data_IF_213361139845
#
_entry.id   IF_213361139845
#
_cell.length_a   1.000
_cell.length_b   1.000
_cell.length_c   1.000
_cell.angle_alpha   90.00
_cell.angle_beta   90.00
_cell.angle_gamma   90.00
#
_symmetry.space_group_name_H-M   'P 1'
#
loop_
_entity.id
_entity.type
_entity.pdbx_description
1 polymer ?
#
# COMPACT_ATOMS: atom_id res chain seq x y z
N UNK A 1 10.43 -10.43 7.91
CA UNK A 1 10.97 -11.47 7.31
C UNK A 1 11.92 -12.16 8.65
N UNK A 2 12.43 -11.98 9.45
CA UNK A 2 13.11 -12.30 10.49
C UNK A 2 12.29 -14.08 11.13
N UNK A 3 10.92 -13.66 11.41
CA UNK A 3 9.90 -14.35 11.81
C UNK A 3 9.56 -15.97 10.89
N UNK A 4 9.42 -15.27 9.53
CA UNK A 4 9.19 -16.24 8.26
C UNK A 4 10.32 -17.29 8.08
N UNK A 5 11.12 -16.42 8.09
CA UNK A 5 12.62 -17.45 8.04
C UNK A 5 13.18 -18.45 9.03
N UNK A 6 12.84 -18.05 10.58
CA UNK A 6 12.34 -19.26 11.96
C UNK A 6 11.48 -20.10 11.42
N UNK A 7 10.75 -20.09 10.53
CA UNK A 7 9.27 -20.95 10.62
C UNK A 7 10.12 -21.22 9.33
N UNK A 8 10.80 -21.55 8.46
CA UNK A 8 11.24 -22.34 7.45
C UNK A 8 10.37 -22.01 6.35
N UNK A 9 9.99 -20.61 6.15
CA UNK A 9 9.01 -20.11 5.15
C UNK A 9 10.58 -18.98 3.78
N UNK A 10 9.72 -19.54 2.75
CA UNK A 10 10.43 -18.47 1.73
C UNK A 10 10.13 -16.85 2.14
N UNK A 11 11.67 -15.97 1.55
CA UNK A 11 11.48 -14.50 1.82
C UNK A 11 10.17 -14.25 0.27
N UNK A 12 9.62 -14.72 -0.38
CA UNK A 12 8.55 -14.56 -1.23
C UNK A 12 7.43 -14.64 -0.24
N UNK A 13 6.77 -15.29 0.94
CA UNK A 13 6.34 -15.99 2.03
C UNK A 13 6.16 -14.49 2.78
N UNK A 14 7.43 -13.87 3.16
CA UNK A 14 7.38 -13.03 3.81
C UNK A 14 7.25 -11.56 3.20
N UNK A 15 7.16 -11.57 2.00
CA UNK A 15 6.76 -10.22 1.04
C UNK A 15 5.23 -10.45 1.40
N UNK A 16 4.64 -11.61 0.90
CA UNK A 16 3.26 -11.58 0.90
C UNK A 16 2.42 -11.20 1.61
N UNK A 17 3.05 -12.07 3.02
CA UNK A 17 2.22 -11.43 4.72
C UNK A 17 2.29 -10.14 4.78
N UNK A 18 3.37 -9.56 4.56
CA UNK A 18 3.79 -8.24 4.68
C UNK A 18 3.30 -7.25 4.07
N UNK A 19 4.29 -6.87 2.84
CA UNK A 19 3.97 -6.09 2.15
C UNK A 19 2.13 -6.25 0.90
N UNK A 20 2.49 -7.36 0.98
CA UNK A 20 1.17 -8.18 0.12
C UNK A 20 0.03 -7.69 1.02
N UNK A 21 -0.17 -8.27 2.10
CA UNK A 21 -1.46 -7.68 2.61
C UNK A 21 -1.46 -6.43 2.83
N UNK A 22 -0.39 -5.43 3.42
CA UNK A 22 -0.65 -4.11 3.45
C UNK A 22 -1.24 -3.07 2.22
N UNK A 23 -0.94 -3.68 1.01
CA UNK A 23 -1.36 -3.15 -0.49
C UNK A 23 -2.64 -3.66 -0.57
N UNK A 24 -3.23 -5.02 -0.69
CA UNK A 24 -4.54 -5.59 -0.52
C UNK A 24 -5.30 -4.54 0.30
N UNK A 25 -4.97 -4.84 1.79
CA UNK A 25 -5.93 -3.67 3.09
C UNK A 25 -6.24 -2.47 2.52
N UNK A 26 -4.39 -1.93 2.04
CA UNK A 26 -5.15 -0.05 1.52
C UNK A 26 -5.95 -0.21 0.47
N UNK A 27 -5.78 -0.96 -0.93
CA UNK A 27 -6.81 -0.44 -2.30
C UNK A 27 -8.54 -1.12 -1.44
N UNK A 28 -8.62 -1.59 -0.41
CA UNK A 28 -10.00 -2.20 -0.24
C UNK A 28 -10.58 -1.46 1.21
N UNK A 29 -9.64 -0.24 2.03
CA UNK A 29 -9.37 0.36 2.84
C UNK A 29 -10.68 1.19 3.07
N UNK A 30 -12.02 1.61 3.95
CA UNK A 30 -12.39 1.96 4.35
C UNK A 30 -12.35 3.18 5.38
N UNK A 31 -10.84 3.34 5.80
CA UNK A 31 -9.74 4.22 6.37
C UNK A 31 -8.99 4.80 5.88
N UNK A 32 -8.49 4.48 4.83
CA UNK A 32 -7.24 4.89 4.03
C UNK A 32 -7.32 6.61 4.26
N UNK A 33 -6.67 7.35 4.90
CA UNK A 33 -5.71 8.39 5.02
C UNK A 33 -5.11 8.83 3.77
N UNK A 34 -4.80 7.73 3.28
CA UNK A 34 -3.80 8.49 1.49
C UNK A 34 -4.66 8.15 0.35
N UNK A 35 -5.74 7.31 0.95
CA UNK A 35 -6.25 6.47 -0.35
C UNK A 35 -7.83 7.41 -0.15
N UNK A 36 -8.47 6.54 0.27
CA UNK A 36 -10.33 6.74 0.00
C UNK A 36 -10.80 8.23 0.46
N UNK A 37 -9.79 8.96 2.14
CA UNK A 37 -10.22 9.84 2.54
C UNK A 37 -9.80 10.89 1.95
N UNK A 38 -8.73 10.79 1.58
CA UNK A 38 -8.04 11.74 0.33
C UNK A 38 -9.69 12.31 -1.04
N UNK A 39 -9.74 10.55 -1.81
CA UNK A 39 -11.03 10.67 -2.44
C UNK A 39 -11.78 10.96 -2.34
N UNK A 40 -12.53 11.30 -1.19
CA UNK A 40 -13.72 11.47 -0.15
C UNK A 40 -13.97 12.92 -0.64
N UNK A 41 -12.38 13.34 0.72
CA UNK A 41 -12.43 15.18 0.22
C UNK A 41 -12.26 15.71 -0.81
N UNK A 42 -11.43 15.38 -2.15
CA UNK A 42 -11.49 16.31 -3.25
C UNK A 42 -12.61 15.69 -4.20
N UNK A 43 -13.56 14.95 -3.83
CA UNK A 43 -15.03 14.34 -4.87
C UNK A 43 -16.33 15.11 -3.90
N UNK A 44 -15.85 15.91 -2.65
CA UNK A 44 -17.15 16.29 -2.07
C UNK A 44 -17.98 15.52 -1.30
N UNK A 45 -17.11 14.19 -0.95
CA UNK A 45 -18.29 12.88 -0.11
C UNK A 45 -17.67 12.99 1.24
N UNK A 46 -18.55 12.52 1.80
CA UNK A 46 -18.66 12.59 3.49
C UNK A 46 -17.34 12.17 4.09
N UNK A 47 -16.62 11.92 4.70
CA UNK A 47 -15.80 11.40 5.22
C UNK A 47 -15.96 10.11 5.74
N UNK A 48 -15.31 8.97 5.25
CA UNK A 48 -16.06 7.40 6.67
C UNK A 48 -17.38 6.89 5.58
N UNK A 49 -17.89 7.70 4.90
CA UNK A 49 -19.24 7.04 4.03
C UNK A 49 -19.05 6.12 3.88
N UNK A 50 -19.87 4.64 3.79
CA UNK A 50 -19.86 3.21 2.80
C UNK A 50 -18.80 2.90 3.44
N UNK A 51 -18.00 2.70 4.89
CA UNK A 51 -17.49 2.29 5.47
C UNK A 51 -18.06 0.65 5.54
N UNK A 52 -19.01 0.54 5.67
CA UNK A 52 -19.96 -0.96 5.75
C UNK A 52 -19.54 -1.86 4.29
N UNK A 53 -19.69 -1.21 3.14
CA UNK A 53 -19.89 -1.97 2.14
C UNK A 53 -17.88 -2.25 1.69
N UNK A 54 -16.71 -1.40 1.94
CA UNK A 54 -15.84 -1.57 1.70
C UNK A 54 -15.38 -2.59 2.49
N UNK A 55 -15.85 -2.40 4.36
CA UNK A 55 -15.21 -3.54 4.96
C UNK A 55 -15.72 -5.04 4.57
N UNK A 56 -16.74 -5.05 3.84
CA UNK A 56 -17.09 -6.93 3.72
C UNK A 56 -16.21 -6.99 2.71
N UNK A 57 -16.03 -5.94 1.59
CA UNK A 57 -15.32 -6.07 0.51
C UNK A 57 -13.14 -6.52 0.97
N UNK A 58 -13.34 -5.81 1.42
CA UNK A 58 -11.67 -5.28 2.52
C UNK A 58 -11.83 -7.12 3.41
N UNK A 59 -12.37 -7.63 3.77
CA UNK A 59 -12.59 -9.05 4.59
C UNK A 59 -12.72 -10.54 3.56
N UNK A 60 -13.15 -9.96 2.26
CA UNK A 60 -13.10 -10.95 1.14
C UNK A 60 -11.92 -10.86 0.47
N UNK A 61 -11.61 -9.45 0.41
CA UNK A 61 -10.06 -9.54 -0.30
C UNK A 61 -8.84 -9.79 0.44
N UNK A 62 -8.65 -9.54 1.87
CA UNK A 62 -7.95 -10.05 3.12
C UNK A 62 -7.88 -11.94 2.91
N UNK A 63 -9.26 -12.10 2.96
CA UNK A 63 -9.29 -13.95 3.25
C UNK A 63 -8.44 -14.34 2.55
N UNK A 64 -9.05 -13.95 0.60
CA UNK A 64 -8.72 -14.30 -0.50
C UNK A 64 -6.71 -14.81 -0.27
N UNK A 65 -6.11 -13.07 -0.16
CA UNK A 65 -4.84 -12.95 0.00
C UNK A 65 -4.39 -13.84 0.96
N UNK A 66 -5.04 -14.04 2.27
CA UNK A 66 -4.15 -15.19 3.39
C UNK A 66 -4.32 -16.54 2.85
N UNK A 67 -5.64 -16.96 2.12
CA UNK A 67 -5.62 -18.34 1.90
C UNK A 67 -4.58 -19.00 1.01
N UNK A 68 -4.44 -17.57 0.07
CA UNK A 68 -3.65 -18.06 -0.98
C UNK A 68 -1.72 -17.55 -0.70
N UNK A 69 -1.91 -17.76 0.32
CA UNK A 69 -0.49 -16.95 0.54
C UNK A 69 0.15 -18.17 1.62
N UNK A 70 -1.02 -18.57 2.49
CA UNK A 70 -1.19 -19.99 3.43
C UNK A 70 -0.80 -20.97 2.69
N UNK A 71 -1.63 -21.14 1.40
CA UNK A 71 -1.66 -22.50 0.82
C UNK A 71 -0.23 -22.52 -0.35
N UNK A 72 -0.10 -21.44 -0.44
CA UNK A 72 1.74 -21.43 -0.92
C UNK A 72 2.63 -21.44 -0.36
N UNK A 73 2.37 -20.75 1.25
CA UNK A 73 3.24 -21.27 1.90
C UNK A 73 3.70 -22.07 2.42
N UNK A 74 2.61 -23.13 2.76
CA UNK A 74 2.18 -24.91 3.06
C UNK A 74 3.19 -25.77 1.68
N UNK A 75 2.43 -25.32 0.58
CA UNK A 75 3.26 -25.94 -0.70
C UNK A 75 4.78 -25.78 -0.83
N UNK A 76 5.48 -24.62 -0.20
CA UNK A 76 6.78 -24.38 -0.64
C UNK A 76 7.56 -24.25 0.02
N UNK A 77 7.02 -25.11 1.63
CA UNK A 77 7.39 -24.81 2.76
C UNK A 77 8.99 -26.22 2.77
N UNK A 78 10.13 -25.55 2.60
CA UNK A 78 11.49 -26.78 2.61
C UNK A 78 11.54 -27.31 3.70
N UNK A 79 10.84 -27.30 4.53
CA UNK A 79 11.15 -27.31 6.30
C UNK A 79 12.09 -26.51 6.43
N UNK A 80 12.82 -26.35 7.98
CA UNK A 80 13.61 -25.34 8.44
C UNK A 80 14.65 -25.85 7.53
N UNK A 81 15.48 -24.74 6.42
CA UNK A 81 16.98 -25.10 6.36
C UNK A 81 17.88 -25.22 7.67
N UNK A 82 18.55 -26.38 7.21
CA UNK A 82 19.50 -26.24 8.64
C UNK A 82 20.81 -25.15 7.87
N UNK A 83 20.56 -24.22 7.40
CA UNK A 83 22.06 -23.50 7.26
C UNK A 83 22.23 -23.26 8.68
N UNK A 84 22.76 -23.04 8.73
CA UNK A 84 23.96 -22.56 10.50
C UNK A 84 22.74 -21.50 11.31
N UNK A 85 22.22 -21.70 11.84
CA UNK A 85 21.29 -20.82 12.61
C UNK A 85 22.45 -20.29 13.50
N UNK A 86 22.98 -19.09 12.77
CA UNK A 86 24.15 -18.01 13.60
C UNK A 86 22.82 -18.42 15.14
N UNK A 87 23.98 -18.42 15.87
CA UNK A 87 23.16 -18.35 17.21
C UNK A 87 23.03 -16.92 18.08
N UNK A 88 21.49 -16.76 17.16
CA UNK A 88 20.50 -15.55 17.72
C UNK A 88 20.09 -15.98 18.73
N UNK A 89 21.48 -16.35 20.34
CA UNK A 89 20.65 -16.82 21.22
C UNK A 89 19.08 -16.53 21.60
N UNK A 90 18.43 -17.41 21.92
CA UNK A 90 16.79 -17.18 22.08
C UNK A 90 17.02 -16.16 23.54
N UNK A 91 16.68 -15.22 22.97
CA UNK A 91 16.50 -14.07 24.74
C UNK A 91 15.88 -15.02 25.84
N UNK A 92 17.05 -15.42 26.27
CA UNK A 92 16.94 -16.29 27.67
C UNK A 92 16.24 -14.91 28.67
N UNK A 93 15.27 -15.06 28.59
CA UNK A 93 14.82 -13.83 29.38
C UNK A 93 13.66 -12.81 29.10
N UNK A 94 13.15 -13.05 30.75
CA UNK A 94 10.98 -12.43 30.57
C UNK A 94 11.48 -10.83 29.83
N UNK A 95 10.52 -10.45 29.12
CA UNK A 95 10.53 -9.01 28.53
C UNK A 95 10.91 -8.19 29.92
N UNK A 96 12.15 -7.40 29.52
CA UNK A 96 12.44 -6.28 30.38
C UNK A 96 11.51 -5.19 30.66
N UNK A 97 11.64 -4.42 31.74
CA UNK A 97 10.83 -3.31 31.88
C UNK A 97 10.84 -2.12 30.45
N UNK A 98 12.10 -2.22 30.20
CA UNK A 98 12.97 -1.96 29.30
C UNK A 98 12.27 -1.86 27.81
N UNK A 99 12.17 -3.41 27.06
CA UNK A 99 11.93 -3.93 26.25
C UNK A 99 10.07 -3.45 25.98
N UNK A 100 9.64 -3.82 27.21
CA UNK A 100 8.01 -2.94 27.17
C UNK A 100 7.83 -1.72 26.98
N UNK A 101 8.89 -0.93 27.63
CA UNK A 101 8.87 0.64 27.39
C UNK A 101 9.06 0.97 25.87
N UNK A 102 10.20 0.32 24.96
CA UNK A 102 10.31 0.43 24.12
C UNK A 102 9.19 -0.08 23.00
N UNK A 103 8.57 -1.14 23.06
CA UNK A 103 7.40 -1.29 22.72
C UNK A 103 6.37 -0.28 22.86
N UNK A 104 6.13 0.04 23.86
CA UNK A 104 4.77 1.22 24.33
C UNK A 104 5.51 2.35 23.61
N UNK A 105 6.45 2.70 23.59
CA UNK A 105 7.12 4.22 22.66
C UNK A 105 6.61 3.70 21.40
N UNK A 106 6.94 2.57 20.89
CA UNK A 106 6.32 2.23 19.14
C UNK A 106 5.40 2.41 18.93
N UNK A 107 4.51 1.88 20.28
CA UNK A 107 3.00 1.73 19.77
C UNK A 107 2.14 3.20 19.84
N UNK A 108 3.00 3.93 20.82
CA UNK A 108 2.39 5.70 20.95
C UNK A 108 2.67 6.20 19.49
N UNK A 109 4.01 5.92 18.63
CA UNK A 109 4.35 6.83 18.16
C UNK A 109 2.89 6.35 16.75
N UNK A 110 2.86 4.97 17.01
CA UNK A 110 1.72 4.82 15.72
C UNK A 110 0.66 5.61 16.14
N UNK A 111 -0.15 5.33 17.47
CA UNK A 111 -1.31 6.15 17.76
C UNK A 111 -1.08 7.60 17.43
N UNK A 112 0.37 8.59 17.41
CA UNK A 112 0.30 10.00 17.54
C UNK A 112 -0.02 9.87 15.90
N UNK A 113 0.91 9.17 15.47
CA UNK A 113 0.86 8.86 13.59
C UNK A 113 -0.74 9.25 13.33
N UNK A 114 -1.61 8.09 13.46
CA UNK A 114 -2.61 8.57 12.88
C UNK A 114 -3.55 9.53 13.64
N UNK A 115 -3.40 9.89 14.74
CA UNK A 115 -4.12 11.02 15.34
C UNK A 115 -3.38 12.43 14.32
N UNK A 116 -2.32 12.61 14.28
CA UNK A 116 -1.54 13.59 13.80
C UNK A 116 -2.20 13.68 12.06
N UNK A 117 -2.07 12.64 12.01
CA UNK A 117 -2.66 12.72 10.48
C UNK A 117 -3.82 12.93 10.20
N UNK A 118 -5.29 12.61 11.21
CA UNK A 118 -6.28 12.98 11.21
C UNK A 118 -7.20 14.47 11.75
N UNK A 119 -6.17 14.90 12.45
CA UNK A 119 -6.44 16.27 13.49
C UNK A 119 -5.91 17.62 12.87
N UNK A 120 -4.37 17.23 12.65
CA UNK A 120 -3.30 17.77 12.37
C UNK A 120 -2.50 18.10 11.43
N UNK A 121 -3.56 17.53 9.83
CA UNK A 121 -3.35 17.28 8.74
C UNK A 121 -1.36 17.12 8.43
N UNK A 122 -0.73 16.04 9.13
CA UNK A 122 0.46 15.81 8.83
C UNK A 122 1.07 15.62 7.52
N UNK A 123 1.53 16.27 7.08
CA UNK A 123 2.36 15.93 5.83
C UNK A 123 3.50 14.88 5.84
N UNK A 124 4.19 14.39 4.91
CA UNK A 124 5.48 13.67 4.80
C UNK A 124 6.67 13.99 6.40
N UNK A 125 7.03 15.39 5.91
CA UNK A 125 8.20 15.55 6.98
C UNK A 125 8.00 15.37 8.19
N UNK A 126 6.17 15.53 8.59
CA UNK A 126 6.19 15.41 9.87
C UNK A 126 6.14 13.55 10.63
N UNK A 127 5.65 13.18 9.95
CA UNK A 127 5.79 11.70 9.67
C UNK A 127 7.51 10.90 9.62
N UNK A 128 8.07 11.58 9.00
CA UNK A 128 9.48 11.69 8.92
C UNK A 128 10.27 11.92 10.38
N UNK A 129 10.45 13.12 11.14
CA UNK A 129 10.65 13.68 12.16
C UNK A 129 10.04 12.80 13.56
N UNK A 130 8.72 12.32 13.27
CA UNK A 130 7.91 11.75 14.17
C UNK A 130 8.82 10.21 14.36
N UNK A 131 8.91 9.51 13.37
CA UNK A 131 10.14 8.24 13.20
C UNK A 131 11.31 8.39 13.45
N UNK A 132 12.20 9.72 13.27
CA UNK A 132 13.22 10.01 13.31
C UNK A 132 13.36 10.58 15.37
N UNK A 133 12.38 10.67 15.82
CA UNK A 133 12.67 11.20 17.20
C UNK A 133 12.49 9.81 17.95
N UNK A 134 11.33 8.90 17.65
CA UNK A 134 11.32 7.80 18.03
C UNK A 134 12.40 7.07 17.96
N UNK A 135 12.99 7.06 16.94
CA UNK A 135 14.38 5.98 16.94
C UNK A 135 15.85 6.62 18.07
N UNK A 136 15.65 8.44 18.07
CA UNK A 136 16.51 8.66 18.98
C UNK A 136 16.62 8.09 20.48
N UNK A 137 14.71 8.32 20.72
CA UNK A 137 14.54 8.05 22.00
C UNK A 137 14.55 6.96 22.24
N UNK A 138 13.92 5.89 21.20
CA UNK A 138 14.70 4.24 21.89
C UNK A 138 16.16 4.23 21.49
N UNK A 139 17.19 4.41 21.06
CA UNK A 139 18.11 4.33 21.36
C UNK A 139 18.92 4.58 23.00
N UNK A 140 17.97 6.04 23.32
CA UNK A 140 18.61 6.22 24.54
C UNK A 140 18.38 5.53 25.64
N UNK A 141 16.64 4.86 25.61
CA UNK A 141 16.14 4.05 26.58
C UNK A 141 17.31 2.64 26.25
N UNK A 142 17.38 1.98 25.22
CA UNK A 142 18.31 1.07 25.17
C UNK A 142 19.32 0.91 25.39
N UNK A 143 20.01 2.17 26.08
CA UNK A 143 21.41 2.10 26.62
C UNK A 143 22.57 2.15 24.99
N UNK A 144 21.90 2.20 23.81
CA UNK A 144 22.78 2.05 22.97
C UNK A 144 24.37 3.86 23.10
N UNK A 145 23.76 4.67 23.82
CA UNK A 145 24.28 5.80 23.91
C UNK A 145 24.57 6.74 22.79
N UNK A 146 25.36 7.71 22.11
CA UNK A 146 24.79 8.73 21.12
C UNK A 146 25.69 7.57 20.18
N UNK A 147 26.98 7.29 20.29
CA UNK A 147 27.89 6.42 19.45
C UNK A 147 27.11 5.58 18.94
N UNK A 148 26.42 4.47 19.93
CA UNK A 148 25.73 3.64 19.24
C UNK A 148 24.57 3.50 18.47
N UNK A 149 23.93 4.91 19.03
CA UNK A 149 22.65 5.52 18.54
C UNK A 149 22.82 5.60 17.08
N UNK A 150 23.69 6.48 16.62
CA UNK A 150 24.56 7.20 15.37
C UNK A 150 24.70 5.81 14.49
N UNK A 151 25.11 4.79 15.25
CA UNK A 151 25.57 4.07 14.15
C UNK A 151 24.78 3.01 14.00
N UNK A 152 23.66 2.46 14.76
CA UNK A 152 22.44 1.96 14.54
C UNK A 152 21.84 2.69 13.63
N UNK A 153 21.24 3.73 13.90
CA UNK A 153 21.02 4.51 12.77
C UNK A 153 21.39 4.57 11.28
N UNK A 154 22.90 4.96 11.56
CA UNK A 154 23.76 4.88 9.90
C UNK A 154 23.55 3.39 9.15
N UNK A 155 23.40 2.41 10.09
CA UNK A 155 23.20 1.03 9.91
C UNK A 155 22.04 1.10 8.99
N UNK A 156 20.71 1.42 9.48
CA UNK A 156 19.50 1.02 9.21
C UNK A 156 19.26 1.72 8.01
N UNK A 157 20.31 3.02 7.74
CA UNK A 157 20.04 3.92 6.58
C UNK A 157 20.85 3.41 5.09
N UNK A 158 22.15 2.48 5.71
CA UNK A 158 22.68 1.81 4.52
C UNK A 158 22.00 0.94 3.95
N UNK A 159 21.10 0.05 5.01
CA UNK A 159 20.18 -1.37 4.68
C UNK A 159 19.08 -0.34 3.32
N UNK A 160 18.69 1.01 3.83
CA UNK A 160 17.53 1.70 2.75
C UNK A 160 18.28 2.11 1.49
N UNK A 161 19.50 2.29 1.40
CA UNK A 161 20.24 2.96 0.25
C UNK A 161 20.08 2.88 -0.88
N UNK A 162 20.40 1.11 -1.52
CA UNK A 162 19.20 0.85 -2.43
C UNK A 162 18.67 0.69 -3.01
N UNK A 163 17.40 0.64 -1.79
CA UNK A 163 15.97 0.89 -1.92
C UNK A 163 15.80 2.74 -2.13
N UNK A 164 16.53 3.35 -1.83
CA UNK A 164 16.18 5.02 -1.84
C UNK A 164 16.29 5.17 -3.62
N UNK A 165 17.58 4.34 -4.16
CA UNK A 165 18.08 5.19 -4.77
C UNK A 165 17.02 4.39 -6.67
N UNK A 166 16.45 3.45 -5.72
CA UNK A 166 15.10 2.72 -6.51
C UNK A 166 14.12 3.55 -6.90
N UNK A 167 13.75 3.86 -5.78
CA UNK A 167 12.20 4.78 -5.48
C UNK A 167 13.07 6.19 -6.05
N UNK A 168 13.92 6.71 -5.78
CA UNK A 168 14.26 8.20 -6.70
C UNK A 168 14.03 7.85 -8.28
N UNK A 169 14.94 6.43 -8.72
CA UNK A 169 14.88 6.63 -10.38
C UNK A 169 12.96 6.04 -10.53
N UNK A 170 12.28 5.92 -9.13
CA UNK A 170 10.73 5.39 -10.24
C UNK A 170 10.15 6.76 -9.79
N UNK A 171 10.18 7.79 -9.24
CA UNK A 171 9.85 8.81 -8.98
C UNK A 171 10.05 10.08 -10.00
N UNK A 172 11.68 9.38 -10.83
CA UNK A 172 11.93 10.38 -11.87
C UNK A 172 11.36 10.28 -13.30
N UNK A 173 10.72 8.91 -13.20
CA UNK A 173 9.65 8.61 -14.51
C UNK A 173 8.45 9.58 -14.20
N UNK A 174 7.63 9.58 -13.27
CA UNK A 174 6.64 10.65 -12.68
C UNK A 174 6.83 12.09 -13.38
N UNK A 175 8.07 12.82 -12.92
CA UNK A 175 8.45 13.95 -12.44
C UNK A 175 8.78 14.53 -14.55
N UNK A 176 9.04 13.55 -15.36
CA UNK A 176 9.61 13.91 -16.47
C UNK A 176 7.99 13.69 -16.65
N UNK A 177 7.02 12.90 -17.08
CA UNK A 177 5.96 12.93 -17.30
C UNK A 177 5.13 13.64 -16.94
N UNK A 178 5.26 14.32 -15.84
CA UNK A 178 4.33 16.21 -15.33
C UNK A 178 4.82 17.11 -16.15
N UNK A 179 6.19 16.89 -15.77
CA UNK A 179 6.79 18.67 -16.64
C UNK A 179 6.87 18.31 -18.35
N UNK A 180 6.58 17.03 -18.64
CA UNK A 180 6.37 16.77 -20.00
C UNK A 180 4.89 17.24 -20.26
N UNK A 181 3.92 17.18 -19.57
CA UNK A 181 2.72 17.77 -20.14
C UNK A 181 2.06 16.32 -20.77
N UNK A 182 2.62 15.31 -20.19
CA UNK A 182 2.02 13.44 -21.01
C UNK A 182 0.96 13.47 -20.27
N UNK A 183 1.07 13.44 -18.94
CA UNK A 183 -0.26 12.85 -17.37
C UNK A 183 -1.42 13.56 -18.35
N UNK A 184 -1.63 14.56 -18.50
CA UNK A 184 -3.00 15.12 -19.01
C UNK A 184 -3.40 13.93 -20.77
N UNK A 185 -2.71 14.25 -21.31
CA UNK A 185 -3.21 13.22 -22.78
C UNK A 185 -3.20 12.02 -22.23
N UNK A 186 -3.14 11.80 -21.07
CA UNK A 186 -2.93 9.86 -20.92
C UNK A 186 -4.22 10.25 -20.18
N UNK A 187 -4.49 10.95 -19.30
CA UNK A 187 -6.14 11.56 -18.69
C UNK A 187 -7.16 11.43 -19.59
N UNK A 188 -7.03 12.20 -20.47
CA UNK A 188 -7.57 12.41 -21.33
C UNK A 188 -8.48 11.32 -22.17
N UNK A 189 -7.24 10.74 -22.62
CA UNK A 189 -7.12 9.55 -23.77
C UNK A 189 -7.80 7.64 -23.09
N UNK A 190 -7.71 8.14 -21.57
CA UNK A 190 -8.03 7.38 -20.81
C UNK A 190 -10.16 6.94 -20.55
N UNK A 191 -10.22 8.26 -20.14
CA UNK A 191 -11.40 8.65 -19.15
C UNK A 191 -12.40 8.84 -19.91
N UNK A 192 -12.23 9.91 -21.32
CA UNK A 192 -12.93 10.46 -22.50
C UNK A 192 -13.93 9.40 -22.97
N UNK A 193 -13.15 8.23 -23.18
CA UNK A 193 -14.01 7.03 -24.38
C UNK A 193 -15.10 6.47 -23.27
N UNK A 194 -14.79 6.58 -22.22
CA UNK A 194 -15.89 5.70 -21.04
C UNK A 194 -17.30 6.34 -20.93
N UNK A 195 -17.04 7.59 -21.31
CA UNK A 195 -18.53 8.13 -21.47
C UNK A 195 -19.67 7.82 -21.98
N UNK A 196 -19.36 7.04 -23.44
CA UNK A 196 -19.80 6.48 -24.01
C UNK A 196 -20.11 5.22 -23.47
N UNK A 197 -19.93 4.78 -22.73
CA UNK A 197 -20.38 3.03 -22.39
C UNK A 197 -21.37 3.18 -21.49
N UNK A 198 -21.82 1.92 -21.64
CA UNK A 198 -23.10 1.49 -20.10
C UNK A 198 -22.21 2.03 -18.72
N UNK A 199 -23.65 2.22 -18.05
CA UNK A 199 -22.49 2.48 -16.50
C UNK A 199 -21.88 1.34 -15.72
N UNK A 200 -22.37 0.23 -15.48
CA UNK A 200 -21.45 -0.88 -15.48
C UNK A 200 -19.86 -1.08 -16.30
N UNK A 201 -20.08 -1.18 -17.48
CA UNK A 201 -18.93 -0.69 -18.04
C UNK A 201 -18.07 0.18 -17.77
N UNK A 202 -18.13 1.27 -17.45
CA UNK A 202 -17.99 2.94 -17.38
C UNK A 202 -16.89 2.69 -16.14
N UNK A 203 -18.35 2.22 -15.44
CA UNK A 203 -17.50 2.31 -13.59
C UNK A 203 -16.46 0.78 -13.48
N UNK A 204 -16.31 0.02 -14.61
CA UNK A 204 -15.02 -0.79 -15.07
C UNK A 204 -13.97 -0.26 -15.11
N UNK A 205 -14.18 -0.15 -16.44
CA UNK A 205 -13.45 0.55 -16.91
C UNK A 205 -12.69 1.35 -16.31
N UNK A 206 -13.24 2.57 -15.52
CA UNK A 206 -12.49 3.48 -14.62
C UNK A 206 -11.42 3.08 -14.09
N UNK A 207 -11.74 2.06 -13.32
CA UNK A 207 -10.83 0.88 -12.45
C UNK A 207 -9.69 0.64 -13.27
N UNK A 208 -10.50 0.37 -14.89
CA UNK A 208 -8.80 -0.40 -15.25
C UNK A 208 -8.26 0.92 -15.94
N UNK A 209 -8.49 2.19 -16.08
CA UNK A 209 -8.05 3.04 -16.65
C UNK A 209 -7.13 3.88 -15.92
N UNK A 210 -7.29 3.11 -14.63
CA UNK A 210 -6.91 3.71 -12.91
C UNK A 210 -5.67 3.12 -13.11
N UNK A 211 -5.84 1.87 -13.41
CA UNK A 211 -4.67 0.74 -13.25
C UNK A 211 -3.91 1.09 -14.08
N UNK A 212 -4.07 1.15 -14.87
CA UNK A 212 -3.30 1.93 -16.37
C UNK A 212 -2.14 3.15 -16.47
N UNK A 213 -2.92 4.28 -15.71
CA UNK A 213 -2.25 5.26 -15.18
C UNK A 213 -1.45 5.24 -14.27
N UNK A 214 -2.26 4.38 -13.51
CA UNK A 214 -1.08 3.92 -11.94
C UNK A 214 0.42 3.28 -12.75
N UNK A 215 0.47 2.51 -13.45
CA UNK A 215 2.28 2.64 -14.05
C UNK A 215 2.75 3.92 -14.35
N UNK A 216 2.35 4.66 -14.90
CA UNK A 216 3.27 6.21 -15.13
C UNK A 216 3.10 6.96 -13.92
N UNK A 217 1.57 7.05 -13.01
CA UNK A 217 1.52 7.72 -11.63
C UNK A 217 1.57 6.66 -10.88
N UNK A 218 2.59 6.36 -9.92
CA UNK A 218 3.04 5.31 -8.98
C UNK A 218 2.43 6.05 -7.53
N UNK A 219 1.50 6.86 -7.60
CA UNK A 219 0.93 7.40 -6.14
C UNK A 219 -0.34 7.53 -6.38
N UNK A 220 -1.08 6.39 -5.17
CA UNK A 220 -2.40 6.33 -4.91
C UNK A 220 -3.11 7.79 -4.78
N UNK A 221 -2.57 8.63 -3.46
CA UNK A 221 -2.62 9.92 -2.96
C UNK A 221 -2.85 11.15 -4.40
N UNK A 222 -1.89 10.94 -4.77
CA UNK A 222 -1.26 11.82 -6.65
C UNK A 222 -2.49 11.98 -7.29
N UNK A 223 -3.17 10.60 -7.62
CA UNK A 223 -3.81 10.14 -8.56
C UNK A 223 -5.44 10.50 -8.29
N UNK A 224 -5.73 10.42 -6.91
CA UNK A 224 -6.80 11.39 -6.34
C UNK A 224 -6.85 12.00 -6.96
N UNK A 225 -6.08 13.44 -6.35
CA UNK A 225 -6.17 15.08 -6.56
C UNK A 225 -6.42 14.99 -8.31
N UNK A 226 -5.37 14.13 -9.16
CA UNK A 226 -5.22 14.62 -10.25
C UNK A 226 -6.60 14.24 -10.71
N UNK A 227 -7.01 12.66 -10.70
CA UNK A 227 -8.43 12.24 -11.69
C UNK A 227 -9.81 12.37 -11.06
N UNK A 228 -9.78 12.72 -9.54
CA UNK A 228 -10.88 12.61 -9.07
C UNK A 228 -11.78 14.17 -9.70
N UNK A 229 -10.97 15.04 -9.93
CA UNK A 229 -11.41 16.31 -10.11
C UNK A 229 -12.35 16.51 -12.12
N UNK A 230 -11.30 15.60 -12.92
CA UNK A 230 -12.13 15.15 -14.20
C UNK A 230 -13.25 13.77 -14.05
N UNK A 231 -12.98 13.11 -13.13
CA UNK A 231 -13.79 11.99 -13.02
C UNK A 231 -15.38 12.33 -12.50
N UNK A 232 -15.44 12.95 -11.50
CA UNK A 232 -16.15 13.51 -10.62
C UNK A 232 -17.54 13.99 -11.38
N UNK A 233 -16.70 14.78 -12.08
CA UNK A 233 -18.19 15.54 -13.12
C UNK A 233 -18.27 14.49 -14.32
N UNK A 234 -17.70 14.11 -14.96
CA UNK A 234 -18.30 13.02 -15.73
C UNK A 234 -18.88 11.69 -14.97
N UNK A 235 -18.93 11.53 -13.65
CA UNK A 235 -19.86 10.51 -13.26
C UNK A 235 -20.96 10.91 -12.71
N UNK A 236 -21.30 12.41 -12.73
CA UNK A 236 -22.40 12.91 -12.49
C UNK A 236 -23.18 13.07 -13.60
N UNK A 237 -22.58 13.54 -14.79
CA UNK A 237 -23.36 13.22 -16.20
C UNK A 237 -23.69 12.07 -16.51
N UNK A 238 -22.94 11.12 -16.16
CA UNK A 238 -23.52 9.61 -16.45
C UNK A 238 -24.22 9.12 -15.32
N UNK A 239 -25.03 9.71 -14.13
CA UNK A 239 -25.72 9.41 -13.18
C UNK A 239 -24.59 8.32 -12.48
N UNK A 240 -23.54 8.35 -12.42
CA UNK A 240 -22.81 7.51 -11.36
C UNK A 240 -22.54 8.22 -9.68
N UNK A 241 -22.72 7.18 -9.09
CA UNK A 241 -22.81 8.41 -7.88
C UNK A 241 -20.86 8.44 -7.72
N UNK A 242 -21.06 9.44 -6.64
CA UNK A 242 -19.16 9.92 -6.57
C UNK A 242 -18.81 8.83 -5.81
N UNK A 243 -19.33 7.93 -4.97
CA UNK A 243 -19.05 6.96 -4.40
C UNK A 243 -18.29 5.98 -5.17
N UNK A 244 -18.94 5.28 -6.32
CA UNK A 244 -18.84 4.47 -7.49
C UNK A 244 -17.49 4.85 -8.02
N UNK A 245 -17.66 6.05 -8.46
CA UNK A 245 -16.26 6.78 -8.66
C UNK A 245 -14.72 6.89 -7.96
N UNK A 246 -14.96 6.72 -6.47
CA UNK A 246 -14.10 6.54 -5.65
C UNK A 246 -13.60 5.24 -5.62
N UNK A 247 -14.73 4.16 -5.56
CA UNK A 247 -14.71 2.70 -5.13
C UNK A 247 -13.20 2.49 -6.98
N UNK A 248 -14.09 2.78 -7.91
CA UNK A 248 -13.50 2.65 -9.02
C UNK A 248 -11.76 2.88 -9.35
N UNK A 249 -11.33 4.00 -8.90
CA UNK A 249 -10.40 4.94 -8.46
C UNK A 249 -10.11 3.97 -7.38
N UNK A 250 -10.05 3.46 -6.45
CA UNK A 250 -9.65 2.86 -4.80
C UNK A 250 -9.22 1.31 -5.37
N UNK A 251 -9.79 1.13 -6.29
CA UNK A 251 -9.08 -0.61 -6.50
C UNK A 251 -8.48 -0.75 -7.50
N UNK A 252 -8.47 0.17 -8.91
CA UNK A 252 -7.87 0.73 -9.66
C UNK A 252 -6.03 1.04 -9.31
N UNK A 253 -6.37 1.96 -9.05
CA UNK A 253 -5.28 2.36 -8.62
C UNK A 253 -4.51 1.47 -6.92
N UNK A 254 -5.48 1.63 -6.28
CA UNK A 254 -4.48 0.57 -4.80
C UNK A 254 -4.12 -0.89 -5.08
N UNK A 255 -4.66 -1.37 -6.15
CA UNK A 255 -4.18 -2.42 -6.77
C UNK A 255 -3.10 -2.67 -7.41
N UNK A 256 -3.06 -1.69 -8.04
CA UNK A 256 -1.64 -1.47 -9.00
C UNK A 256 -0.20 -1.31 -8.01
N UNK A 257 -0.42 -1.04 -6.63
CA UNK A 257 0.62 -1.16 -5.75
C UNK A 257 1.27 -2.80 -5.83
N UNK A 258 0.72 -3.53 -6.09
CA UNK A 258 1.22 -5.22 -6.21
C UNK A 258 2.21 -5.69 -7.30
N UNK A 259 2.11 -4.37 -8.16
CA UNK A 259 2.80 -4.92 -9.39
C UNK A 259 3.37 -3.54 -10.35
N UNK A 260 3.34 -2.73 -9.84
CA UNK A 260 4.04 -1.39 -10.39
C UNK A 260 5.37 -1.42 -10.26
N UNK A 261 6.40 -1.56 -11.60
CA UNK A 261 7.65 -1.09 -11.34
C UNK A 261 8.21 0.02 -10.27
N UNK A 262 7.40 0.90 -11.14
CA UNK A 262 7.53 2.51 -10.14
C UNK A 262 7.05 2.78 -8.93
N UNK A 263 6.73 1.44 -8.62
CA UNK A 263 6.03 1.74 -7.01
C UNK A 263 7.48 1.17 -5.95
N UNK A 264 7.92 2.70 -5.39
CA UNK A 264 9.16 2.87 -4.91
C UNK A 264 9.14 1.80 -3.92
N UNK A 265 8.09 1.58 -2.90
CA UNK A 265 7.89 1.02 -1.69
C UNK A 265 8.18 -0.46 -1.81
N UNK A 266 7.25 -0.75 -3.04
CA UNK A 266 7.59 -2.26 -3.84
C UNK A 266 9.05 -2.63 -4.03
N UNK A 267 9.22 -1.82 -4.65
CA UNK A 267 10.56 -1.80 -5.28
C UNK A 267 11.66 -2.38 -4.08
N UNK A 268 11.39 -1.45 -3.22
CA UNK A 268 12.30 -1.44 -1.60
C UNK A 268 12.21 -2.77 -0.89
N UNK A 269 11.06 -3.03 -0.72
CA UNK A 269 10.75 -4.35 0.23
C UNK A 269 11.27 -5.64 -0.16
N UNK A 270 10.95 -5.56 -2.24
CA UNK A 270 11.83 -6.88 -2.64
C UNK A 270 13.43 -6.88 -2.84
N UNK A 271 14.09 -5.98 -2.55
CA UNK A 271 15.48 -5.61 -2.90
C UNK A 271 15.92 -5.98 -1.42
N UNK A 272 15.17 -5.36 -0.10
CA UNK A 272 15.41 -5.72 1.45
C UNK A 272 15.25 -7.39 1.56
N UNK A 273 14.60 -7.70 0.53
CA UNK A 273 13.68 -9.68 1.22
C UNK A 273 15.00 -10.00 0.31
N UNK A 274 15.46 -9.69 -0.97
CA UNK A 274 16.22 -10.91 -1.99
C UNK A 274 15.20 -11.39 -2.43
N UNK A 275 14.16 -10.78 -2.94
CA UNK A 275 13.04 -11.40 -3.93
C UNK A 275 12.97 -11.25 -5.24
N UNK A 276 13.53 -11.40 -5.91
CA UNK A 276 13.41 -10.80 -7.73
C UNK A 276 12.47 -10.57 -7.82
N UNK A 277 12.15 -9.27 -8.82
CA UNK A 277 10.29 -8.25 -9.38
C UNK A 277 9.69 -9.88 -9.84
N UNK A 278 10.73 -9.85 -10.60
CA UNK A 278 10.37 -11.35 -11.68
C UNK A 278 9.36 -12.36 -11.07
N UNK A 279 10.12 -13.15 -10.66
CA UNK A 279 9.41 -14.14 -9.57
C UNK A 279 8.19 -13.56 -8.71
N UNK A 280 8.35 -11.84 -7.95
CA UNK A 280 7.28 -11.55 -7.25
C UNK A 280 5.86 -11.09 -8.74
N UNK A 281 6.59 -10.58 -9.44
CA UNK A 281 5.10 -11.05 -10.51
C UNK A 281 4.59 -11.80 -11.19
N UNK A 282 5.41 -12.72 -11.20
CA UNK A 282 4.66 -14.46 -11.49
C UNK A 282 4.00 -14.81 -10.06
N UNK A 283 4.07 -14.85 -8.72
CA UNK A 283 3.58 -14.64 -7.76
C UNK A 283 2.36 -14.33 -7.52
N UNK A 284 2.07 -12.52 -7.32
CA UNK A 284 1.09 -11.92 -7.77
C UNK A 284 0.35 -11.60 -8.83
N UNK A 285 0.82 -12.07 -10.12
CA UNK A 285 -0.26 -11.47 -11.05
C UNK A 285 -1.42 -12.53 -11.15
N UNK A 286 -1.31 -13.64 -10.79
CA UNK A 286 -3.19 -14.34 -11.21
C UNK A 286 -3.52 -13.74 -9.84
N UNK A 287 -3.11 -13.43 -8.30
CA UNK A 287 -3.83 -12.67 -7.44
C UNK A 287 -4.44 -11.35 -7.47
N UNK A 288 -3.73 -10.83 -8.40
CA UNK A 288 -4.05 -9.09 -8.58
C UNK A 288 -5.31 -9.29 -9.84
N UNK A 289 -5.44 -10.39 -11.15
CA UNK A 289 -6.29 -10.41 -11.78
C UNK A 289 -7.64 -10.83 -10.67
N UNK A 290 -7.36 -11.79 -9.98
CA UNK A 290 -8.86 -12.11 -9.20
C UNK A 290 -9.48 -10.94 -8.46
N UNK A 291 -8.48 -10.41 -7.48
CA UNK A 291 -8.70 -8.84 -6.73
C UNK A 291 -9.37 -7.95 -7.69
N UNK A 292 -8.87 -7.86 -8.81
CA UNK A 292 -9.33 -6.85 -9.73
C UNK A 292 -10.76 -7.58 -10.19
N UNK A 293 -10.59 -8.72 -10.22
CA UNK A 293 -12.25 -9.29 -10.71
C UNK A 293 -13.11 -9.22 -9.40
N UNK A 294 -12.68 -9.24 -7.91
CA UNK A 294 -13.54 -9.04 -6.95
C UNK A 294 -14.17 -7.18 -7.06
N UNK A 295 -12.49 -6.29 -6.96
CA UNK A 295 -13.43 -5.15 -7.39
C UNK A 295 -14.34 -4.57 -8.74
N UNK A 296 -14.46 -5.39 -9.51
CA UNK A 296 -15.33 -5.34 -10.69
C UNK A 296 -16.91 -5.85 -10.24
N UNK A 297 -16.73 -6.82 -9.48
CA UNK A 297 -17.68 -7.29 -8.84
C UNK A 297 -18.62 -6.58 -7.74
N UNK A 298 -17.78 -5.71 -6.99
CA UNK A 298 -17.96 -4.85 -5.93
C UNK A 298 -18.66 -3.40 -6.63
N UNK A 299 -18.01 -3.25 -8.03
CA UNK A 299 -18.57 -2.08 -8.63
C UNK A 299 -19.73 -2.00 -9.43
N UNK A 300 -20.61 -3.25 -9.46
CA UNK A 300 -21.34 -3.69 -10.21
C UNK A 300 -22.83 -4.22 -8.84
N UNK A 301 -22.17 -4.61 -7.95
CA UNK A 301 -22.94 -4.81 -6.95
C UNK A 301 -23.12 -3.25 -6.40
N UNK A 302 -22.36 -2.24 -6.00
CA UNK A 302 -22.66 -1.18 -5.63
C UNK A 302 -23.33 -0.08 -6.68
N UNK A 303 -23.43 -0.59 -7.89
CA UNK A 303 -24.44 -0.15 -8.92
C UNK A 303 -25.88 -0.47 -8.95
N UNK A 304 -25.81 -1.62 -8.50
CA UNK A 304 -26.98 -2.43 -8.41
C UNK A 304 -28.18 -1.96 -7.27
N UNK A 305 -27.36 -1.71 -6.19
CA UNK A 305 -27.69 -1.29 -4.67
C UNK A 305 -28.07 -0.23 -4.58
N UNK A 306 -28.03 0.91 -5.54
CA UNK A 306 -27.53 2.74 -5.48
C UNK A 306 -26.79 2.75 -4.83
N UNK A 307 -26.07 2.21 -4.44
CA UNK A 307 -24.23 3.24 -3.47
C UNK A 307 -24.18 4.53 -3.75
N UNK A 308 -24.18 5.32 -2.86
CA UNK A 308 -23.76 6.77 -2.49
C UNK A 308 -23.33 7.18 -1.62
#
# INVERSE_FOLDING_TARGET
>A
MLLTKRLGYSPMVGVAVSAGSAFVGSAFSPINPFQVQIAQKVSDVALLSGWAFRLVFLAIALGLWIWWTMRYAARTRAGPEAEEMTDVSEPDGALGWRDVTIFAIVASTFVVLVWGLLRWEWEFDHMSALFFIMGVVVGIIGRLGVTGTAHAYAEGFRSMGYAALLIGFANAIYVVMDDGRIIDTIVRGLFVPLADLPLALSAIGMSAAQGVLHFAVPSVSGQAVLTLPVLVPLSDLLGLSRQITILAYQYGAGLCELITPTNGALMAILAASGVRYESWLRFVIPRYLMLMALGAVALVIALAIGYS
#
